data_IF_124314512227
#
_entry.id   IF_124314512227
#
_cell.length_a   1.000
_cell.length_b   1.000
_cell.length_c   1.000
_cell.angle_alpha   90.00
_cell.angle_beta   90.00
_cell.angle_gamma   90.00
#
_symmetry.space_group_name_H-M   'P 1'
#
loop_
_entity.id
_entity.type
_entity.pdbx_description
1 polymer ?
#
# COMPACT_ATOMS: atom_id res chain seq x y z
N UNK A 1 9.92 53.66 -4.92
CA UNK A 1 9.45 52.10 -3.96
C UNK A 1 8.52 51.38 -4.27
N UNK A 2 9.46 50.13 -4.75
CA UNK A 2 8.89 49.20 -6.03
C UNK A 2 8.71 48.11 -4.83
N UNK A 3 7.50 47.45 -4.84
CA UNK A 3 7.12 46.24 -4.21
C UNK A 3 7.12 45.05 -5.23
N UNK A 4 7.72 44.34 -4.44
CA UNK A 4 8.02 43.28 -4.76
C UNK A 4 7.00 42.32 -4.65
N UNK A 5 6.07 41.85 -5.04
CA UNK A 5 4.87 41.06 -5.17
C UNK A 5 5.73 39.76 -5.22
N UNK A 6 6.26 38.81 -4.57
CA UNK A 6 6.87 37.95 -4.29
C UNK A 6 5.15 36.51 -4.84
N UNK A 7 5.28 36.17 -5.62
CA UNK A 7 4.18 34.98 -6.11
C UNK A 7 4.73 33.53 -5.57
N UNK A 8 4.47 33.74 -4.20
CA UNK A 8 4.73 32.25 -3.53
C UNK A 8 4.44 30.99 -4.65
N UNK A 9 5.36 30.24 -5.28
CA UNK A 9 5.21 29.40 -6.44
C UNK A 9 4.62 28.45 -5.93
N UNK A 10 3.28 28.14 -6.10
CA UNK A 10 2.60 27.23 -5.68
C UNK A 10 3.43 26.01 -6.09
N UNK A 11 4.15 24.91 -4.70
CA UNK A 11 4.51 23.56 -5.13
C UNK A 11 3.43 23.03 -5.97
N UNK A 12 3.69 22.50 -7.14
CA UNK A 12 2.70 21.17 -7.27
C UNK A 12 2.54 20.16 -6.98
N UNK A 13 1.29 19.64 -6.92
CA UNK A 13 0.83 18.24 -5.93
C UNK A 13 1.18 17.13 -6.42
N UNK A 14 1.64 16.69 -5.33
CA UNK A 14 2.24 14.96 -5.36
C UNK A 14 1.48 14.08 -6.57
N UNK A 15 1.74 13.63 -7.25
CA UNK A 15 1.33 12.74 -8.39
C UNK A 15 1.26 11.46 -8.04
N UNK A 16 -0.30 10.41 -7.70
CA UNK A 16 -0.19 9.36 -6.97
C UNK A 16 -0.79 8.59 -8.10
N UNK A 17 -0.55 7.36 -7.97
CA UNK A 17 -0.49 6.31 -8.99
C UNK A 17 -1.61 5.20 -8.77
N UNK A 18 -2.66 4.77 -8.84
CA UNK A 18 -3.28 3.85 -7.65
C UNK A 18 -3.10 2.64 -7.88
N UNK A 19 -2.58 1.40 -7.88
CA UNK A 19 -2.53 0.08 -8.41
C UNK A 19 -3.11 -0.46 -8.01
N UNK A 20 -4.37 -0.96 -8.22
CA UNK A 20 -5.34 -2.21 -7.67
C UNK A 20 -5.34 -3.76 -8.69
N UNK A 21 -4.29 -4.36 -8.32
CA UNK A 21 -5.20 -6.18 -8.77
C UNK A 21 -6.32 -6.44 -8.60
N UNK A 22 -6.74 -7.17 -9.64
CA UNK A 22 -7.91 -7.85 -9.51
C UNK A 22 -8.10 -8.93 -9.74
N UNK A 23 -8.98 -10.19 -9.61
CA UNK A 23 -9.00 -11.23 -10.37
C UNK A 23 -10.61 -12.02 -9.82
N UNK A 24 -11.79 -11.77 -10.64
CA UNK A 24 -12.58 -11.96 -10.19
C UNK A 24 -13.81 -11.57 -9.42
N UNK A 25 -13.60 -9.93 -8.88
CA UNK A 25 -14.03 -9.47 -7.72
C UNK A 25 -14.62 -8.17 -8.42
N UNK A 26 -15.49 -8.00 -9.62
CA UNK A 26 -16.16 -6.80 -10.08
C UNK A 26 -16.63 -5.30 -8.67
N UNK A 27 -17.26 -7.11 -7.84
CA UNK A 27 -18.09 -5.55 -7.22
C UNK A 27 -17.44 -4.91 -5.95
N UNK A 28 -16.52 -5.55 -5.13
CA UNK A 28 -15.31 -5.35 -4.46
C UNK A 28 -14.89 -4.08 -5.28
N UNK A 29 -14.27 -3.80 -6.89
CA UNK A 29 -13.45 -2.68 -7.35
C UNK A 29 -14.55 -2.40 -7.16
N UNK A 30 -15.58 -2.11 -7.58
CA UNK A 30 -17.03 -0.92 -7.69
C UNK A 30 -16.59 0.00 -6.67
N UNK A 31 -16.64 -0.62 -5.49
CA UNK A 31 -16.98 0.23 -4.14
C UNK A 31 -15.81 0.42 -3.90
N UNK A 32 -14.64 -0.15 -4.20
CA UNK A 32 -13.01 0.43 -4.10
C UNK A 32 -12.83 1.58 -5.18
N UNK A 33 -13.09 2.00 -6.54
CA UNK A 33 -12.95 2.69 -7.03
C UNK A 33 -13.72 4.03 -7.12
N UNK A 34 -14.83 3.84 -6.21
CA UNK A 34 -15.69 5.22 -5.72
C UNK A 34 -15.31 5.32 -4.46
N UNK A 35 -14.95 5.15 -3.74
CA UNK A 35 -14.36 5.22 -2.78
C UNK A 35 -12.85 6.18 -2.86
N UNK A 36 -12.28 5.83 -4.02
CA UNK A 36 -10.41 6.01 -5.15
C UNK A 36 -11.56 7.21 -5.48
N UNK A 37 -12.53 7.88 -6.44
CA UNK A 37 -12.75 8.75 -6.71
C UNK A 37 -12.92 9.98 -6.23
N UNK A 38 -13.71 9.52 -4.65
CA UNK A 38 -14.22 10.40 -3.71
C UNK A 38 -12.97 11.53 -2.85
N UNK A 39 -11.77 10.61 -3.24
CA UNK A 39 -10.80 10.82 -2.32
C UNK A 39 -10.47 12.44 -2.45
N UNK A 40 -10.39 13.32 -1.40
CA UNK A 40 -9.53 15.18 -1.34
C UNK A 40 -8.29 15.16 -1.99
N UNK A 41 -7.62 14.58 -2.27
CA UNK A 41 -6.96 14.23 -3.02
C UNK A 41 -6.99 13.25 -4.29
N UNK A 42 -7.14 13.59 -5.16
CA UNK A 42 -7.77 12.90 -6.67
C UNK A 42 -6.14 12.04 -7.07
N UNK A 43 -6.20 11.45 -7.26
CA UNK A 43 -5.31 10.00 -8.09
C UNK A 43 -5.01 10.82 -9.13
N UNK A 44 -4.11 10.80 -9.46
CA UNK A 44 -3.19 10.93 -11.08
C UNK A 44 -3.62 9.94 -11.89
N UNK A 45 -3.65 8.87 -11.46
CA UNK A 45 -4.47 7.59 -12.47
C UNK A 45 -4.78 6.68 -11.74
N UNK A 46 -5.43 5.80 -12.02
CA UNK A 46 -6.08 4.54 -11.19
C UNK A 46 -5.43 3.21 -12.72
N UNK A 47 -4.38 2.32 -12.21
CA UNK A 47 -3.78 1.21 -12.69
C UNK A 47 -4.78 -0.09 -12.23
N UNK A 48 -5.78 -0.53 -12.99
CA UNK A 48 -6.29 -1.81 -12.64
C UNK A 48 -5.33 -3.09 -13.44
N UNK A 49 -5.16 -3.83 -12.69
CA UNK A 49 -4.26 -5.18 -13.41
C UNK A 49 -5.26 -5.92 -12.91
N UNK A 50 -5.81 -6.50 -14.34
CA UNK A 50 -6.77 -7.89 -14.93
C UNK A 50 -6.13 -9.08 -14.56
N UNK A 51 -5.91 -9.52 -13.57
CA UNK A 51 -5.20 -10.92 -13.56
C UNK A 51 -6.01 -12.26 -14.14
N UNK A 52 -6.27 -12.16 -15.45
CA UNK A 52 -7.19 -13.17 -15.69
C UNK A 52 -8.09 -13.42 -15.31
N UNK A 53 -9.15 -12.00 -15.30
CA UNK A 53 -10.65 -12.30 -14.50
C UNK A 53 -11.62 -13.38 -15.40
N UNK A 54 -12.56 -14.14 -14.94
CA UNK A 54 -13.92 -14.49 -15.64
C UNK A 54 -14.71 -13.93 -15.69
N UNK A 55 -14.95 -12.41 -14.80
CA UNK A 55 -16.07 -11.49 -14.56
C UNK A 55 -16.45 -10.30 -15.49
N UNK A 56 -16.92 -9.53 -15.21
CA UNK A 56 -16.88 -8.04 -15.79
C UNK A 56 -15.64 -7.11 -15.01
N UNK A 57 -14.79 -7.66 -14.18
CA UNK A 57 -14.23 -6.73 -13.67
C UNK A 57 -13.37 -5.40 -14.27
N UNK A 58 -12.98 -6.09 -15.73
CA UNK A 58 -11.78 -5.15 -16.65
C UNK A 58 -12.94 -4.19 -16.67
N UNK A 59 -14.37 -4.47 -17.37
CA UNK A 59 -15.32 -3.73 -17.71
C UNK A 59 -15.80 -2.68 -17.30
N UNK A 60 -15.63 -3.09 -15.67
CA UNK A 60 -16.12 -2.13 -14.47
C UNK A 60 -14.82 -0.76 -14.49
N UNK A 61 -13.43 -1.49 -13.94
CA UNK A 61 -12.69 -0.58 -14.33
C UNK A 61 -12.52 0.64 -15.28
N UNK A 62 -12.84 0.35 -16.29
CA UNK A 62 -12.64 0.88 -17.48
C UNK A 62 -13.97 2.01 -17.79
N UNK A 63 -15.02 2.00 -16.77
CA UNK A 63 -16.04 2.83 -17.19
C UNK A 63 -15.35 4.03 -15.65
N UNK A 64 -14.80 3.85 -15.08
CA UNK A 64 -13.94 4.94 -14.19
C UNK A 64 -12.77 5.28 -14.81
N UNK A 65 -12.56 5.43 -16.09
CA UNK A 65 -11.74 6.01 -16.66
C UNK A 65 -10.16 5.12 -16.21
N UNK A 66 -9.96 4.30 -15.25
CA UNK A 66 -8.74 3.23 -15.30
C UNK A 66 -7.91 3.23 -16.42
N UNK A 67 -6.64 3.22 -16.20
CA UNK A 67 -5.95 2.38 -17.03
C UNK A 67 -5.57 0.69 -17.12
N UNK A 68 -6.60 -0.37 -17.93
CA UNK A 68 -6.80 -1.42 -17.40
C UNK A 68 -5.25 -1.79 -18.03
N UNK A 69 -4.96 -2.52 -17.53
CA UNK A 69 -3.86 -4.14 -18.29
C UNK A 69 -4.18 -5.50 -17.88
N UNK A 70 -3.80 -6.27 -18.58
CA UNK A 70 -4.44 -7.60 -18.92
C UNK A 70 -3.09 -8.14 -18.39
N UNK A 71 -2.72 -9.04 -17.53
CA UNK A 71 -1.38 -10.17 -16.63
C UNK A 71 -2.13 -11.31 -16.94
N UNK A 72 -1.88 -12.20 -17.97
CA UNK A 72 -1.98 -13.64 -18.27
C UNK A 72 -1.79 -14.39 -17.00
N UNK A 73 -0.02 -13.87 -16.36
CA UNK A 73 0.31 -14.88 -15.51
C UNK A 73 -0.61 -14.53 -14.04
N UNK A 74 -1.23 -15.53 -13.27
CA UNK A 74 -2.04 -15.79 -12.29
C UNK A 74 -1.41 -15.41 -11.20
N UNK A 75 -1.43 -14.29 -10.74
CA UNK A 75 -0.68 -14.05 -9.26
C UNK A 75 -0.56 -12.99 -9.03
N UNK A 76 -1.21 -12.71 -7.55
CA UNK A 76 -0.96 -11.17 -7.26
C UNK A 76 0.72 -10.74 -7.68
N UNK A 77 1.65 -11.42 -7.45
CA UNK A 77 2.92 -11.09 -7.67
C UNK A 77 3.40 -10.21 -9.13
N UNK A 78 3.15 -11.23 -9.90
CA UNK A 78 2.79 -10.56 -11.56
C UNK A 78 1.98 -9.42 -11.51
N UNK A 79 0.71 -9.77 -11.16
CA UNK A 79 -0.41 -8.35 -11.40
C UNK A 79 0.35 -6.91 -10.72
N UNK A 80 0.85 -7.30 -9.52
CA UNK A 80 1.40 -6.00 -9.01
C UNK A 80 2.70 -5.55 -9.09
N UNK A 81 3.62 -5.96 -9.81
CA UNK A 81 4.57 -5.94 -10.56
C UNK A 81 4.45 -5.27 -11.81
N UNK A 82 3.27 -5.49 -12.56
CA UNK A 82 2.72 -5.00 -14.09
C UNK A 82 2.31 -3.89 -13.88
N UNK A 83 1.21 -3.17 -12.60
CA UNK A 83 0.65 -2.29 -12.52
C UNK A 83 1.61 -1.03 -11.88
N UNK A 84 2.93 -1.72 -11.26
CA UNK A 84 4.01 -0.35 -10.66
C UNK A 84 4.90 -0.35 -11.87
N UNK A 85 4.96 -1.23 -12.71
CA UNK A 85 5.86 -0.97 -14.06
C UNK A 85 5.34 0.12 -14.98
N UNK A 86 3.37 0.07 -15.02
CA UNK A 86 2.81 0.93 -15.94
C UNK A 86 2.37 2.81 -15.02
N UNK A 87 2.79 2.54 -13.85
CA UNK A 87 2.81 3.75 -12.83
C UNK A 87 3.60 5.09 -13.09
N UNK A 88 3.23 6.30 -13.73
CA UNK A 88 3.95 7.23 -13.85
C UNK A 88 3.74 8.43 -12.91
N UNK A 89 2.64 8.62 -11.79
CA UNK A 89 3.01 9.31 -10.81
C UNK A 89 4.68 9.41 -10.23
N UNK A 90 4.75 10.57 -9.25
CA UNK A 90 5.70 10.63 -8.07
C UNK A 90 6.10 9.12 -7.25
N UNK A 91 4.33 9.13 -6.83
CA UNK A 91 4.14 7.92 -5.89
C UNK A 91 3.37 7.09 -6.30
N UNK A 92 3.63 5.27 -6.08
CA UNK A 92 2.86 4.70 -5.93
C UNK A 92 2.07 3.77 -4.95
N UNK A 93 1.09 3.86 -5.26
CA UNK A 93 -0.06 3.39 -3.97
C UNK A 93 -0.26 2.00 -4.34
N UNK A 94 -0.80 1.45 -3.43
CA UNK A 94 -1.82 0.11 -4.01
C UNK A 94 -2.47 -0.33 -2.95
N UNK A 95 -3.93 -0.38 -3.38
CA UNK A 95 -4.92 -1.35 -2.52
C UNK A 95 -5.50 -2.10 -3.12
N UNK A 96 -5.85 -3.13 -2.05
CA UNK A 96 -6.56 -4.49 -2.99
C UNK A 96 -7.78 -4.17 -3.42
N UNK A 97 -8.77 -5.21 -4.43
CA UNK A 97 -9.61 -4.54 -4.96
C UNK A 97 -10.80 -4.84 -3.86
N UNK A 98 -10.83 -5.36 -2.98
CA UNK A 98 -11.60 -5.76 -1.34
C UNK A 98 -11.49 -4.38 -0.69
N UNK A 99 -10.66 -3.65 -0.56
CA UNK A 99 -10.57 -2.23 0.04
C UNK A 99 -11.18 -1.15 -0.26
N UNK A 100 -11.67 -0.29 1.04
CA UNK A 100 -12.54 0.71 0.60
C UNK A 100 -11.70 2.03 1.65
N UNK A 101 -10.57 3.00 0.70
CA UNK A 101 -10.18 4.00 1.09
C UNK A 101 -11.06 4.83 1.90
N UNK A 102 -10.70 5.31 2.85
CA UNK A 102 -11.08 6.70 3.71
C UNK A 102 -10.92 7.83 2.62
N UNK A 103 -11.89 8.80 2.89
CA UNK A 103 -11.52 10.25 1.24
C UNK A 103 -10.31 10.90 1.73
N UNK A 104 -9.36 10.59 2.76
CA UNK A 104 -8.20 11.74 2.80
C UNK A 104 -6.82 10.16 2.73
N UNK A 105 -7.37 9.22 2.24
CA UNK A 105 -6.20 8.36 1.85
C UNK A 105 -5.14 8.48 1.60
N UNK A 106 -5.43 8.93 0.19
CA UNK A 106 -4.57 9.17 -0.86
C UNK A 106 -3.50 10.85 -0.16
N UNK A 107 -4.17 12.12 0.07
CA UNK A 107 -3.62 12.87 1.40
C UNK A 107 -3.27 12.54 2.27
N UNK A 108 -3.28 11.37 2.53
CA UNK A 108 -1.96 10.83 3.82
C UNK A 108 -0.98 10.69 3.51
N UNK A 109 -1.59 9.87 2.05
CA UNK A 109 0.38 9.29 1.29
C UNK A 109 1.32 10.75 0.92
N UNK A 110 0.68 11.32 0.49
CA UNK A 110 1.23 12.70 -0.12
C UNK A 110 1.93 13.05 0.54
N UNK A 111 1.28 13.44 2.27
CA UNK A 111 1.45 14.33 3.25
C UNK A 111 2.86 13.54 3.98
N UNK A 112 2.66 12.23 3.99
CA UNK A 112 4.19 11.38 4.47
C UNK A 112 5.14 11.12 3.54
N UNK A 113 5.06 10.82 2.11
CA UNK A 113 5.94 10.80 1.92
C UNK A 113 6.93 12.67 0.93
N UNK A 114 5.85 13.64 0.99
CA UNK A 114 6.41 14.69 1.10
C UNK A 114 7.29 15.68 2.25
N UNK A 115 6.70 15.61 3.40
CA UNK A 115 7.32 15.94 4.77
C UNK A 115 8.49 15.14 4.52
N UNK A 116 8.71 13.58 4.68
CA UNK A 116 9.96 12.53 5.04
C UNK A 116 10.45 12.15 3.78
N UNK A 117 10.99 12.97 3.01
CA UNK A 117 12.14 12.40 2.13
C UNK A 117 13.31 11.22 2.26
N UNK A 118 12.91 10.71 3.31
CA UNK A 118 13.79 9.95 3.64
C UNK A 118 13.29 8.68 3.67
N UNK A 119 12.03 8.29 3.81
CA UNK A 119 11.11 7.19 3.66
C UNK A 119 11.02 7.04 2.33
N UNK A 120 11.55 5.28 1.77
CA UNK A 120 10.93 5.57 0.63
C UNK A 120 9.81 4.31 0.76
N UNK A 121 8.86 3.91 1.60
CA UNK A 121 7.55 3.52 1.63
C UNK A 121 6.77 3.77 2.83
N UNK A 122 5.63 4.08 2.78
CA UNK A 122 4.66 4.00 3.87
C UNK A 122 3.85 2.63 3.88
N UNK A 123 3.23 2.50 5.10
CA UNK A 123 2.02 1.50 4.70
C UNK A 123 0.89 2.09 6.30
N UNK A 124 -0.37 1.24 5.90
CA UNK A 124 -1.16 1.58 7.07
C UNK A 124 -1.47 0.30 7.34
N UNK A 125 -2.39 -0.53 8.39
CA UNK A 125 -3.20 -1.49 8.63
C UNK A 125 -4.03 -1.82 8.24
N UNK A 126 -4.87 -3.31 8.33
CA UNK A 126 -5.90 -3.81 7.99
C UNK A 126 -7.43 -3.63 9.36
N UNK A 127 -8.35 -2.83 9.37
CA UNK A 127 -9.60 -3.45 9.90
C UNK A 127 -10.33 -4.22 9.04
N UNK A 128 -9.96 -5.57 9.64
CA UNK A 128 -11.06 -6.49 9.23
C UNK A 128 -12.24 -6.64 9.35
N UNK A 129 -13.17 -6.43 8.19
CA UNK A 129 -14.61 -6.22 8.20
C UNK A 129 -14.93 -7.39 7.63
N UNK A 130 -16.21 -7.67 8.34
CA UNK A 130 -17.42 -9.07 7.74
C UNK A 130 -18.10 -8.78 6.58
N UNK A 131 -18.93 -9.61 5.74
CA UNK A 131 -19.64 -9.66 4.82
C UNK A 131 -20.51 -8.95 5.09
N UNK A 132 -21.28 -8.45 6.38
CA UNK A 132 -21.96 -7.41 6.89
C UNK A 132 -21.61 -5.71 7.07
N UNK A 133 -20.41 -5.81 6.76
CA UNK A 133 -19.38 -4.57 6.36
C UNK A 133 -18.78 -4.04 8.79
N UNK A 134 -19.23 -5.37 9.34
CA UNK A 134 -18.98 -5.18 11.06
C UNK A 134 -17.21 -5.06 11.27
N UNK A 135 -16.44 -4.70 11.81
CA UNK A 135 -15.67 -4.31 12.13
C UNK A 135 -15.56 -5.64 13.23
N UNK A 136 -14.17 -6.47 12.67
CA UNK A 136 -13.22 -7.29 13.82
C UNK A 136 -12.57 -7.01 14.92
N UNK A 137 -12.88 -5.49 15.46
CA UNK A 137 -11.35 -4.61 15.96
C UNK A 137 -10.48 -5.74 16.93
N UNK A 138 -11.33 -6.64 17.50
CA UNK A 138 -10.46 -7.59 18.19
C UNK A 138 -9.29 -8.39 17.39
N UNK A 139 -10.03 -9.34 16.60
CA UNK A 139 -9.18 -10.13 15.86
C UNK A 139 -8.20 -9.12 15.14
N UNK A 140 -8.73 -8.14 14.10
CA UNK A 140 -8.04 -7.72 13.47
C UNK A 140 -6.57 -7.31 14.35
N UNK A 141 -6.68 -6.12 15.14
CA UNK A 141 -5.45 -5.49 15.98
C UNK A 141 -4.55 -6.72 16.25
N UNK A 142 -4.90 -8.35 16.88
CA UNK A 142 -4.32 -9.25 16.74
C UNK A 142 -3.68 -9.92 15.85
N UNK A 143 -4.31 -9.74 14.82
CA UNK A 143 -3.65 -10.33 13.48
C UNK A 143 -2.95 -9.05 12.85
N UNK A 144 -3.18 -7.85 12.84
CA UNK A 144 -1.81 -6.98 12.17
C UNK A 144 -0.85 -6.99 13.72
N UNK A 145 -0.95 -7.01 14.73
CA UNK A 145 0.49 -7.12 15.85
C UNK A 145 0.86 -8.24 15.36
N UNK A 146 0.71 -9.29 15.03
CA UNK A 146 1.23 -10.46 14.88
C UNK A 146 1.88 -10.45 13.77
N UNK A 147 0.89 -10.05 12.35
CA UNK A 147 1.78 -10.20 11.12
C UNK A 147 3.13 -8.70 11.39
N UNK A 148 2.80 -7.92 11.37
CA UNK A 148 3.80 -6.53 11.68
C UNK A 148 4.64 -7.48 12.77
N UNK A 149 4.87 -7.72 14.00
CA UNK A 149 5.84 -8.18 14.96
C UNK A 149 6.42 -9.84 14.26
N UNK A 150 6.10 -10.42 13.53
CA UNK A 150 6.32 -11.93 13.53
C UNK A 150 7.35 -11.23 11.99
N UNK A 151 6.78 -11.12 10.89
CA UNK A 151 7.45 -10.55 9.43
C UNK A 151 8.87 -9.28 10.14
N UNK A 152 8.68 -8.62 10.88
CA UNK A 152 8.86 -7.82 11.36
C UNK A 152 10.23 -8.02 11.78
N UNK A 153 10.09 -9.01 12.65
CA UNK A 153 11.09 -9.48 13.32
C UNK A 153 12.57 -10.70 11.61
N UNK A 154 11.71 -11.23 10.94
CA UNK A 154 12.12 -11.55 10.04
C UNK A 154 13.39 -10.74 9.17
N UNK A 155 12.41 -9.74 8.87
CA UNK A 155 13.14 -8.78 8.11
C UNK A 155 14.39 -7.74 8.72
N UNK A 156 13.47 -7.64 9.82
CA UNK A 156 14.51 -6.39 10.19
C UNK A 156 14.09 -5.05 10.35
N UNK A 157 13.02 -4.59 10.18
CA UNK A 157 12.49 -3.56 9.46
C UNK A 157 10.37 -4.05 9.33
N UNK A 158 9.66 -2.86 9.92
CA UNK A 158 8.62 -2.96 9.36
C UNK A 158 8.31 -3.32 8.09
N UNK A 159 7.31 -4.66 7.90
CA UNK A 159 6.88 -4.79 6.20
C UNK A 159 5.79 -4.04 5.70
N UNK A 160 5.65 -4.25 4.80
CA UNK A 160 4.40 -3.38 4.05
C UNK A 160 3.12 -4.64 4.06
N UNK A 161 2.22 -3.84 4.17
CA UNK A 161 0.60 -4.86 4.10
C UNK A 161 0.35 -4.33 2.54
N UNK A 162 -0.43 -5.74 2.01
CA UNK A 162 -0.19 -5.23 0.25
C UNK A 162 -1.68 -4.16 0.09
N UNK A 163 -2.46 -4.15 0.98
CA UNK A 163 -3.77 -3.82 0.91
C UNK A 163 -4.10 -2.51 1.09
N UNK A 164 -2.68 -1.72 1.76
CA UNK A 164 -1.92 -0.59 1.71
C UNK A 164 -0.87 0.14 2.57
N UNK A 165 -0.41 0.09 1.31
CA UNK A 165 1.19 0.48 0.97
C UNK A 165 1.06 1.64 -0.57
N UNK A 166 1.75 2.35 0.13
CA UNK A 166 2.63 3.21 -1.07
C UNK A 166 4.22 3.53 -0.70
N UNK A 167 4.94 3.95 -2.11
CA UNK A 167 6.62 3.68 -2.40
C UNK A 167 6.41 4.89 -3.16
N UNK A 168 7.81 5.57 -2.98
CA UNK A 168 8.30 6.38 -4.22
C UNK A 168 8.91 5.62 -5.63
N UNK A 169 8.27 5.62 -6.88
CA UNK A 169 8.28 5.58 -8.23
C UNK A 169 10.17 4.96 -8.49
N UNK A 170 10.65 5.95 -7.79
CA UNK A 170 12.26 6.10 -8.09
C UNK A 170 12.56 4.31 -6.60
N UNK A 171 12.04 4.52 -5.84
CA UNK A 171 11.88 2.95 -4.99
C UNK A 171 11.76 1.71 -5.97
N UNK A 172 10.52 1.98 -6.36
CA UNK A 172 10.01 0.88 -7.46
C UNK A 172 10.99 0.86 -8.54
N UNK A 173 11.42 1.66 -9.09
CA UNK A 173 12.38 1.28 -10.03
C UNK A 173 13.65 0.58 -9.93
N UNK A 174 14.45 0.47 -9.04
CA UNK A 174 15.85 0.02 -8.06
C UNK A 174 15.56 -0.99 -7.98
N UNK A 175 14.42 -1.57 -7.41
CA UNK A 175 13.92 -2.57 -6.86
C UNK A 175 13.29 -3.69 -8.12
N UNK A 176 12.37 -3.16 -8.76
CA UNK A 176 11.19 -3.97 -9.81
C UNK A 176 12.68 -5.37 -10.57
N UNK A 177 13.46 -5.33 -10.35
CA UNK A 177 14.40 -6.26 -11.00
C UNK A 177 15.01 -7.45 -10.22
N UNK A 178 14.75 -7.50 -9.08
CA UNK A 178 14.97 -8.36 -7.82
C UNK A 178 13.58 -9.41 -7.61
N UNK A 179 12.75 -8.38 -7.29
CA UNK A 179 10.81 -8.57 -6.94
C UNK A 179 11.02 -9.93 -7.90
N UNK A 180 10.21 -11.07 -7.44
CA UNK A 180 9.72 -12.14 -7.67
C UNK A 180 8.32 -12.54 -8.24
N UNK A 181 8.54 -11.76 -9.49
CA UNK A 181 7.12 -11.48 -9.90
C UNK A 181 6.54 -12.86 -10.51
N UNK A 182 6.87 -13.77 -11.07
CA UNK A 182 7.11 -15.11 -11.89
C UNK A 182 7.22 -16.53 -10.54
N UNK A 183 6.35 -16.13 -9.67
CA UNK A 183 6.25 -16.88 -8.73
C UNK A 183 5.51 -17.04 -7.81
N UNK A 184 4.01 -17.23 -7.62
CA UNK A 184 2.62 -17.47 -7.52
C UNK A 184 2.60 -17.48 -5.59
N UNK A 185 3.09 -18.54 -5.50
CA UNK A 185 3.63 -18.88 -4.38
C UNK A 185 4.06 -17.93 -3.21
N UNK A 186 4.90 -16.76 -3.87
CA UNK A 186 5.47 -15.65 -3.36
C UNK A 186 4.30 -14.95 -2.12
N UNK A 187 4.61 -14.63 -1.23
CA UNK A 187 3.84 -13.49 -0.60
C UNK A 187 4.19 -11.91 -1.05
N UNK A 188 3.65 -11.38 -2.06
CA UNK A 188 4.54 -10.06 -3.11
C UNK A 188 5.13 -8.85 -2.01
N UNK A 189 3.75 -8.49 -1.42
CA UNK A 189 4.14 -7.49 0.03
C UNK A 189 5.79 -7.80 0.57
N UNK A 190 5.28 -9.26 1.25
CA UNK A 190 6.69 -9.54 2.02
C UNK A 190 8.07 -9.55 1.19
N UNK A 191 8.06 -9.95 -0.27
CA UNK A 191 9.09 -9.98 -1.41
C UNK A 191 9.11 -8.19 -1.27
N UNK A 192 8.36 -7.56 -1.50
CA UNK A 192 8.88 -6.33 -1.61
C UNK A 192 9.68 -5.77 -0.71
N UNK A 193 8.72 -5.68 0.59
CA UNK A 193 10.01 -5.43 1.54
C UNK A 193 11.00 -5.92 1.99
N UNK A 194 11.25 -7.17 1.80
CA UNK A 194 12.98 -7.51 1.53
C UNK A 194 13.69 -6.80 0.59
N UNK A 195 13.22 -6.95 -0.79
CA UNK A 195 13.90 -5.87 -1.80
C UNK A 195 14.18 -4.23 -1.45
N UNK A 196 12.67 -4.11 -0.59
CA UNK A 196 13.48 -2.40 -0.45
C UNK A 196 14.18 -2.33 0.75
N UNK A 197 14.52 -3.53 1.69
CA UNK A 197 15.18 -3.65 2.58
C UNK A 197 15.97 -2.79 3.61
N UNK A 198 16.49 -3.53 4.68
CA UNK A 198 17.15 -2.48 6.01
C UNK A 198 17.92 -1.15 5.65
N UNK A 199 18.28 -1.18 4.45
CA UNK A 199 18.85 0.26 4.16
C UNK A 199 18.24 1.52 4.11
N UNK A 200 16.69 1.30 3.69
CA UNK A 200 15.74 1.86 3.20
C UNK A 200 14.50 2.28 4.44
N UNK A 201 14.06 3.77 4.87
CA UNK A 201 13.02 3.69 5.80
C UNK A 201 11.46 3.29 5.06
N UNK A 202 11.18 2.09 5.68
CA UNK A 202 9.87 1.81 6.12
C UNK A 202 8.87 2.78 7.03
N UNK A 203 8.18 3.36 6.82
CA UNK A 203 6.89 3.72 8.29
C UNK A 203 5.41 3.34 7.81
N UNK A 204 5.16 2.92 8.91
CA UNK A 204 3.72 2.62 9.12
C UNK A 204 2.48 3.88 9.96
N UNK A 205 1.70 4.29 9.40
CA UNK A 205 1.12 4.96 9.82
C UNK A 205 -0.88 4.78 9.95
N UNK A 206 -1.50 5.17 11.00
CA UNK A 206 -2.75 5.43 11.25
C UNK A 206 -3.89 5.61 10.42
N UNK A 207 -3.04 6.56 9.65
CA UNK A 207 -4.17 7.27 8.65
C UNK A 207 -4.06 6.65 7.40
N UNK A 208 -3.18 6.05 7.16
CA UNK A 208 -3.05 4.63 5.94
C UNK A 208 -3.98 3.42 6.31
N UNK A 209 -4.50 2.84 7.57
CA UNK A 209 -5.67 2.25 7.60
C UNK A 209 -6.73 2.26 7.46
N UNK A 210 -6.57 0.51 6.34
CA UNK A 210 -8.09 0.44 5.62
C UNK A 210 -8.84 -0.51 6.15
N UNK A 211 -10.08 -0.41 5.85
CA UNK A 211 -11.21 -1.66 5.85
C UNK A 211 -10.60 -2.79 4.91
N UNK A 212 -10.71 -4.16 5.03
CA UNK A 212 -10.39 -4.93 4.29
C UNK A 212 -11.43 -6.33 4.73
N UNK A 213 -11.81 -7.09 3.68
CA UNK A 213 -11.96 -8.55 3.84
C UNK A 213 -11.87 -9.10 5.10
N UNK A 214 -12.50 -9.23 5.80
CA UNK A 214 -12.11 -10.57 7.06
C UNK A 214 -11.54 -11.57 6.95
N UNK A 215 -11.86 -12.43 5.55
CA UNK A 215 -11.37 -13.67 4.85
C UNK A 215 -10.36 -14.19 5.34
N UNK A 216 -9.04 -13.43 5.81
CA UNK A 216 -8.02 -13.74 6.48
C UNK A 216 -8.06 -14.53 8.04
N UNK A 217 -9.17 -14.32 8.25
CA UNK A 217 -9.78 -14.56 9.74
C UNK A 217 -10.67 -15.86 9.63
N UNK A 218 -10.89 -16.06 8.44
CA UNK A 218 -11.59 -17.67 8.40
C UNK A 218 -10.99 -18.73 8.58
N UNK A 219 -10.97 -19.71 9.71
CA UNK A 219 -9.89 -21.01 9.96
C UNK A 219 -10.45 -21.45 8.98
N UNK A 220 -10.37 -21.73 7.92
CA UNK A 220 -10.40 -22.54 6.63
C UNK A 220 -8.82 -22.31 6.28
N UNK A 221 -8.62 -23.60 5.15
CA UNK A 221 -7.46 -23.59 4.89
C UNK A 221 -6.28 -22.57 4.13
N UNK A 222 -7.39 -21.52 3.89
CA UNK A 222 -6.79 -20.05 3.45
C UNK A 222 -5.98 -19.24 4.24
N UNK A 223 -6.19 -19.29 5.45
CA UNK A 223 -4.78 -18.96 6.59
C UNK A 223 -3.63 -19.87 6.65
N UNK A 224 -3.48 -20.83 6.61
CA UNK A 224 -2.46 -21.86 6.32
C UNK A 224 -1.55 -21.29 5.24
N UNK A 225 -2.64 -21.52 3.78
CA UNK A 225 -1.95 -21.28 2.77
C UNK A 225 -0.77 -19.98 3.11
N UNK A 226 -1.70 -19.01 3.34
CA UNK A 226 -1.25 -17.59 3.44
C UNK A 226 0.17 -17.44 4.51
N UNK A 227 -0.42 -18.21 5.39
CA UNK A 227 1.31 -18.67 6.54
C UNK A 227 2.43 -19.25 5.56
N UNK A 228 1.60 -19.95 5.19
CA UNK A 228 2.78 -20.86 4.46
C UNK A 228 3.64 -19.93 3.01
N UNK A 229 2.81 -19.37 2.60
CA UNK A 229 3.23 -18.58 1.31
C UNK A 229 4.50 -17.57 1.85
N UNK A 230 3.64 -16.50 3.10
CA UNK A 230 4.51 -16.17 3.95
C UNK A 230 5.97 -16.69 4.59
N UNK A 231 6.06 -17.63 4.96
CA UNK A 231 6.94 -18.60 5.38
C UNK A 231 7.92 -18.68 4.00
N UNK A 232 7.40 -19.45 3.36
CA UNK A 232 7.79 -19.72 1.98
C UNK A 232 8.96 -18.52 1.45
N UNK A 233 8.20 -17.12 0.89
CA UNK A 233 8.89 -16.01 0.92
C UNK A 233 10.27 -15.52 1.38
N UNK A 234 10.09 -16.10 2.84
CA UNK A 234 11.22 -15.17 4.17
C UNK A 234 12.24 -16.45 3.28
N UNK A 235 12.03 -17.62 3.64
CA UNK A 235 12.98 -19.07 3.72
C UNK A 235 13.60 -18.89 2.19
N UNK A 236 12.79 -18.57 1.22
CA UNK A 236 13.43 -18.55 -0.22
C UNK A 236 14.66 -17.32 -0.55
N UNK A 237 14.52 -16.23 0.08
CA UNK A 237 15.49 -15.25 0.18
C UNK A 237 16.90 -15.83 1.03
N UNK A 238 16.98 -16.92 1.64
CA UNK A 238 17.80 -17.65 2.57
C UNK A 238 18.94 -17.91 1.84
N UNK A 239 20.51 -17.89 2.24
CA UNK A 239 20.95 -17.24 3.34
C UNK A 239 21.15 -15.83 3.30
N UNK A 240 21.13 -14.95 1.48
CA UNK A 240 21.55 -13.90 1.56
C UNK A 240 20.90 -12.87 2.35
N UNK A 241 19.42 -13.03 2.79
CA UNK A 241 18.85 -12.34 3.63
C UNK A 241 18.09 -12.89 5.10
N UNK A 242 18.84 -13.31 5.66
CA UNK A 242 19.09 -13.97 6.84
C UNK A 242 18.82 -12.98 7.72
N UNK A 243 17.58 -13.39 8.44
CA UNK A 243 17.38 -12.12 9.56
C UNK A 243 18.24 -11.79 10.65
N UNK A 244 19.54 -12.30 11.21
CA UNK A 244 20.19 -11.72 11.60
C UNK A 244 20.99 -10.76 11.02
N UNK A 245 21.70 -11.16 9.96
CA UNK A 245 22.35 -10.14 8.32
C UNK A 245 21.99 -8.93 8.29
N UNK A 246 19.95 -9.00 8.13
CA UNK A 246 19.33 -7.81 7.98
C UNK A 246 19.33 -6.97 9.49
N UNK A 247 19.09 -7.40 10.56
CA UNK A 247 19.18 -6.97 11.66
C UNK A 247 20.76 -5.86 12.04
N UNK A 248 22.08 -6.66 11.45
CA UNK A 248 23.33 -6.13 11.58
C UNK A 248 23.24 -4.79 10.46
N UNK A 249 22.56 -5.31 9.51
CA UNK A 249 22.73 -3.83 8.73
C UNK A 249 21.82 -2.93 8.44
N UNK A 250 20.69 -3.28 9.68
CA UNK A 250 19.93 -2.23 9.44
C UNK A 250 20.44 -1.35 10.88
N UNK A 251 21.06 -1.67 11.69
CA UNK A 251 22.05 -1.02 12.61
C UNK A 251 23.37 -0.03 12.17
N UNK A 252 23.50 -0.21 10.81
CA UNK A 252 24.23 0.75 10.10
C UNK A 252 23.69 1.75 9.44
N UNK A 253 22.36 2.11 9.81
CA UNK A 253 21.24 2.94 9.11
C UNK A 253 20.86 3.93 9.99
N UNK A 254 20.87 5.41 9.37
CA UNK A 254 20.36 6.60 10.42
C UNK A 254 18.51 6.53 10.71
N UNK A 255 18.31 5.64 12.03
CA UNK A 255 16.82 6.10 12.71
C UNK A 255 16.28 7.34 12.38
N UNK A 256 15.33 7.56 11.54
CA UNK A 256 13.99 8.18 11.49
C UNK A 256 13.27 7.95 12.43
N UNK A 257 13.12 8.68 13.49
CA UNK A 257 12.17 8.86 14.58
C UNK A 257 10.63 9.38 13.68
N UNK A 258 9.78 8.91 13.59
CA UNK A 258 8.44 9.61 13.18
C UNK A 258 8.05 10.24 14.92
N UNK A 259 8.50 11.41 14.98
CA UNK A 259 7.66 11.93 16.23
C UNK A 259 6.20 12.24 15.65
N UNK A 260 5.42 11.13 16.22
CA UNK A 260 3.71 11.41 16.11
C UNK A 260 2.87 12.81 16.00
N UNK A 261 2.57 12.95 14.76
CA UNK A 261 2.17 14.25 14.63
C UNK A 261 0.43 14.61 15.11
N UNK A 262 0.67 15.77 15.75
CA UNK A 262 -1.07 15.90 16.08
C UNK A 262 -1.76 15.89 15.45
N UNK A 263 -3.17 15.24 15.92
CA UNK A 263 -3.94 15.04 15.02
C UNK A 263 -4.40 16.59 14.28
N UNK A 264 -5.29 16.50 13.51
CA UNK A 264 -5.49 17.95 12.31
C UNK A 264 -6.36 18.69 13.83
N UNK A 265 -6.23 19.91 14.02
CA UNK A 265 -7.09 20.75 14.54
C UNK A 265 -8.44 21.10 14.40
N UNK A 266 -9.43 20.85 14.61
CA UNK A 266 -10.74 20.63 14.21
C UNK A 266 -10.91 22.12 13.77
N UNK A 267 -11.42 22.41 12.35
CA UNK A 267 -11.57 23.97 11.43
C UNK A 267 -11.94 24.34 12.19
N UNK A 268 -12.22 25.93 12.99
CA UNK A 268 -12.98 26.48 13.14
C UNK A 268 -14.02 26.60 12.62
N UNK A 269 -15.45 27.23 13.06
CA UNK A 269 -16.64 27.24 12.20
C UNK A 269 -16.49 28.23 12.05
N UNK A 270 -17.00 28.67 10.58
CA UNK A 270 -17.15 30.18 9.66
C UNK A 270 -17.67 30.74 10.67
N UNK A 271 -17.21 31.90 10.91
CA UNK A 271 -17.97 32.78 11.55
C UNK A 271 -19.07 33.34 10.68
N UNK A 272 -20.53 32.96 11.08
CA UNK A 272 -21.41 33.47 10.17
C UNK A 272 -21.03 35.57 10.40
N UNK A 273 -22.36 36.14 9.03
CA UNK A 273 -22.25 37.37 9.27
C UNK A 273 -22.97 37.78 10.38
N UNK A 274 -22.87 38.71 11.58
CA UNK A 274 -24.01 40.04 12.36
C UNK A 274 -24.64 40.51 11.35
#
# INVERSE_FOLDING_TARGET
MSTLTGTARHKPRATVSVVIPVRDERHHLERCLDALSAQTHPPFEFIVVDNASSDDSAAVAARYGAVVLHESEVGIPAASATGYDAARGEFIARVDADSVPGPTWIASVCELLERHPELAAVTGRGTLMDDDGRPHLRSSRLYMRSYFTLVGLALGHPPLWGSALAMRRTVWNEVRGEVCRHDARMHDDIDLSIHIGPQRTIATDRRLTLPASASPLALDGALLVRLWRGLYTIVRHWPREFPLLRWLRRQQSPRVGLTATPPPQPLAPAGGPV
#
